data_IF_592740955193
#
_entry.id   IF_592740955193
#
_cell.length_a   1.000
_cell.length_b   1.000
_cell.length_c   1.000
_cell.angle_alpha   90.00
_cell.angle_beta   90.00
_cell.angle_gamma   90.00
#
_symmetry.space_group_name_H-M   'P 1'
#
loop_
_entity.id
_entity.type
_entity.pdbx_description
1 polymer ?
#
# COMPACT_ATOMS: atom_id res chain seq x y z
N UNK A 1 -57.08 -13.82 37.03
CA UNK A 1 -55.50 -14.68 36.87
C UNK A 1 -54.62 -14.77 35.94
N UNK A 2 -53.83 -13.04 36.32
CA UNK A 2 -53.17 -12.30 35.96
C UNK A 2 -51.54 -12.94 34.89
N UNK A 3 -51.58 -13.68 34.38
CA UNK A 3 -49.91 -13.71 33.89
C UNK A 3 -49.33 -12.49 33.42
N UNK A 4 -48.23 -11.94 34.23
CA UNK A 4 -47.38 -11.34 34.45
C UNK A 4 -46.54 -11.92 33.62
N UNK A 5 -46.26 -11.68 31.93
CA UNK A 5 -45.28 -11.96 31.31
C UNK A 5 -43.97 -10.69 31.75
N UNK A 6 -42.65 -11.44 33.00
CA UNK A 6 -41.95 -10.63 32.54
C UNK A 6 -41.12 -10.45 31.52
N UNK A 7 -40.98 -9.75 31.28
CA UNK A 7 -39.95 -9.05 29.70
C UNK A 7 -38.46 -8.60 30.37
N UNK A 8 -37.84 -9.81 30.51
CA UNK A 8 -36.65 -9.39 30.81
C UNK A 8 -35.75 -8.46 29.96
N UNK A 9 -35.61 -7.41 30.05
CA UNK A 9 -34.98 -6.76 29.19
C UNK A 9 -33.43 -6.88 29.25
N UNK A 10 -33.20 -7.84 28.56
CA UNK A 10 -31.79 -7.68 28.49
C UNK A 10 -30.67 -6.62 27.84
N UNK A 11 -30.54 -5.86 28.74
CA UNK A 11 -29.52 -4.93 28.77
C UNK A 11 -27.74 -5.56 29.28
N UNK A 12 -27.41 -5.48 28.01
CA UNK A 12 -26.18 -6.03 27.49
C UNK A 12 -26.09 -6.36 26.22
N UNK A 13 -26.14 -6.22 25.00
CA UNK A 13 -25.36 -6.22 23.84
C UNK A 13 -26.62 -5.17 22.77
N UNK A 14 -25.95 -3.86 22.67
CA UNK A 14 -26.02 -3.24 22.25
C UNK A 14 -26.71 -3.73 20.21
N UNK A 15 -27.95 -3.25 19.63
CA UNK A 15 -28.03 -3.76 18.50
C UNK A 15 -27.62 -2.63 17.66
N UNK A 16 -26.02 -3.28 17.21
CA UNK A 16 -25.24 -2.18 16.40
C UNK A 16 -25.46 -2.99 14.72
N UNK A 17 -26.05 -2.50 13.79
CA UNK A 17 -26.09 -2.79 12.18
C UNK A 17 -24.42 -3.17 11.40
N UNK A 18 -24.42 -4.27 10.76
CA UNK A 18 -23.23 -3.86 10.18
C UNK A 18 -22.13 -2.71 9.99
N UNK A 19 -22.87 -1.64 9.56
CA UNK A 19 -22.30 -0.29 9.19
C UNK A 19 -21.47 0.17 10.34
N UNK A 20 -22.12 -0.23 12.08
CA UNK A 20 -22.24 0.13 13.18
C UNK A 20 -20.68 -0.62 13.22
N UNK A 21 -20.88 -1.57 13.06
CA UNK A 21 -19.76 -2.90 13.89
C UNK A 21 -17.98 -3.04 12.35
N UNK A 22 -18.62 -1.97 11.44
CA UNK A 22 -16.93 -1.55 10.71
C UNK A 22 -16.69 -0.46 11.29
N UNK A 23 -17.65 0.67 11.27
CA UNK A 23 -17.13 1.61 12.04
C UNK A 23 -16.38 1.75 13.51
N UNK A 24 -16.98 0.73 14.08
CA UNK A 24 -16.50 0.56 15.39
C UNK A 24 -14.69 -0.19 15.23
N UNK A 25 -14.92 -1.16 14.27
CA UNK A 25 -13.23 -1.79 13.55
C UNK A 25 -12.30 -0.77 13.07
N UNK A 26 -13.06 -0.11 11.98
CA UNK A 26 -12.33 1.41 11.82
C UNK A 26 -11.61 2.27 13.11
N UNK A 27 -12.39 2.70 13.47
CA UNK A 27 -12.22 3.78 14.62
C UNK A 27 -11.10 2.65 15.97
N UNK A 28 -11.27 1.35 16.11
CA UNK A 28 -10.14 0.75 16.51
C UNK A 28 -8.83 0.59 15.77
N UNK A 29 -9.12 -0.30 14.47
CA UNK A 29 -8.06 -0.24 13.75
C UNK A 29 -7.17 1.22 13.50
N UNK A 30 -7.72 2.13 13.48
CA UNK A 30 -7.02 3.80 13.50
C UNK A 30 -6.55 3.99 14.87
N UNK A 31 -6.88 3.33 15.75
CA UNK A 31 -6.40 4.14 17.02
C UNK A 31 -5.30 3.62 17.35
N UNK A 32 -4.96 2.32 17.08
CA UNK A 32 -4.08 1.03 16.97
C UNK A 32 -2.81 1.77 16.46
N UNK A 33 -2.97 2.54 15.51
CA UNK A 33 -1.39 3.37 14.81
C UNK A 33 -1.44 4.63 15.38
N UNK A 34 -0.06 4.33 15.86
CA UNK A 34 0.80 5.45 16.93
C UNK A 34 2.03 5.50 16.73
N UNK A 35 2.40 5.96 18.00
CA UNK A 35 4.23 5.81 17.79
C UNK A 35 4.68 4.97 17.88
N UNK A 36 4.61 3.91 17.98
CA UNK A 36 5.02 2.35 17.65
C UNK A 36 5.39 2.68 16.01
N UNK A 37 4.60 2.40 15.29
CA UNK A 37 4.60 2.77 13.52
C UNK A 37 5.43 3.93 13.25
N UNK A 38 5.31 5.44 13.80
CA UNK A 38 5.94 6.72 13.67
C UNK A 38 7.94 6.08 14.06
N UNK A 39 8.21 5.15 15.22
CA UNK A 39 9.30 5.05 15.21
C UNK A 39 9.71 3.57 14.07
N UNK A 40 8.75 3.07 13.94
CA UNK A 40 9.45 1.96 12.67
C UNK A 40 9.94 2.62 11.20
N UNK A 41 8.75 3.86 11.07
CA UNK A 41 8.73 4.27 10.21
C UNK A 41 10.22 5.03 9.60
N UNK A 42 10.66 5.89 10.63
CA UNK A 42 12.10 6.37 11.22
C UNK A 42 12.58 5.95 10.84
N UNK A 43 12.79 4.36 11.52
CA UNK A 43 13.96 3.47 11.62
C UNK A 43 14.23 3.13 10.40
N UNK A 44 13.26 2.28 9.50
CA UNK A 44 13.38 2.51 8.11
C UNK A 44 14.13 3.44 7.22
N UNK A 45 13.37 4.72 7.27
CA UNK A 45 13.36 5.45 6.88
C UNK A 45 15.66 5.78 6.69
N UNK A 46 16.25 5.73 8.47
CA UNK A 46 17.17 5.95 8.58
C UNK A 46 18.14 4.40 8.05
N UNK A 47 17.43 3.28 7.62
CA UNK A 47 18.16 2.30 7.23
C UNK A 47 18.22 2.59 5.71
N UNK A 48 16.91 3.26 5.33
CA UNK A 48 16.63 3.54 3.66
C UNK A 48 17.78 4.14 3.16
N UNK A 49 18.47 5.57 4.32
CA UNK A 49 19.24 6.62 4.06
C UNK A 49 20.81 5.94 3.91
N UNK A 50 20.91 5.04 5.06
CA UNK A 50 22.61 4.53 5.05
C UNK A 50 22.58 3.37 3.76
N UNK A 51 21.70 2.77 3.30
CA UNK A 51 21.88 1.61 2.33
C UNK A 51 22.23 2.62 0.74
N UNK A 52 21.33 3.86 0.62
CA UNK A 52 21.47 4.70 -0.95
C UNK A 52 22.77 5.17 -0.58
N UNK A 53 23.37 5.76 0.44
CA UNK A 53 24.80 6.19 1.26
C UNK A 53 25.81 5.05 0.28
N UNK A 54 25.61 3.71 1.02
CA UNK A 54 26.49 2.81 0.73
C UNK A 54 26.70 2.26 -0.88
N UNK A 55 25.24 2.43 -1.23
CA UNK A 55 25.52 1.91 -2.85
C UNK A 55 25.76 2.73 -3.82
N UNK A 56 25.65 4.01 -3.27
CA UNK A 56 26.22 5.46 -4.26
C UNK A 56 27.89 5.47 -4.08
N UNK A 57 28.71 5.03 -2.68
CA UNK A 57 29.87 4.50 -2.65
C UNK A 57 30.50 3.70 -3.33
N UNK A 58 29.54 2.58 -3.56
CA UNK A 58 30.37 1.29 -3.74
C UNK A 58 30.29 1.29 -5.75
N UNK A 59 28.76 2.37 -6.53
CA UNK A 59 28.86 2.73 -7.10
C UNK A 59 30.47 3.55 -7.91
N UNK A 60 30.55 4.48 -7.42
CA UNK A 60 31.86 5.15 -7.26
C UNK A 60 33.52 4.34 -7.31
N UNK A 61 33.29 3.88 -6.43
CA UNK A 61 34.16 2.87 -6.41
C UNK A 61 35.16 2.25 -7.60
N UNK A 62 33.45 1.33 -8.25
CA UNK A 62 33.38 0.77 -9.42
C UNK A 62 34.42 -0.80 -9.39
N UNK A 63 34.72 -1.39 -10.60
CA UNK A 63 34.70 -2.46 -10.56
C UNK A 63 34.05 -3.65 -10.41
N UNK A 64 33.73 -5.04 -10.73
CA UNK A 64 32.82 -6.19 -11.14
C UNK A 64 32.43 -6.63 -9.31
N UNK A 65 33.20 -6.52 -8.62
CA UNK A 65 32.50 -6.97 -6.86
C UNK A 65 31.69 -5.86 -6.40
N UNK A 66 32.07 -4.19 -6.85
CA UNK A 66 31.58 -2.83 -5.76
C UNK A 66 30.00 -3.01 -6.78
N UNK A 67 30.26 -3.12 -8.53
CA UNK A 67 28.96 -2.99 -9.04
C UNK A 67 27.72 -3.84 -8.60
N UNK A 68 28.26 -5.23 -8.22
CA UNK A 68 27.43 -6.47 -8.04
C UNK A 68 26.53 -6.16 -6.62
N UNK A 69 27.48 -6.03 -5.76
CA UNK A 69 27.48 -5.12 -4.39
C UNK A 69 26.13 -4.35 -4.39
N UNK A 70 26.24 -3.00 -5.43
CA UNK A 70 26.10 -1.61 -5.11
C UNK A 70 24.31 -2.36 -6.06
N UNK A 71 24.26 -3.22 -6.49
CA UNK A 71 23.03 -3.05 -7.80
C UNK A 71 22.13 -4.44 -6.37
N UNK A 72 22.85 -5.26 -5.81
CA UNK A 72 21.53 -6.03 -3.96
C UNK A 72 21.22 -4.70 -3.54
N UNK A 73 22.45 -4.09 -3.08
CA UNK A 73 21.76 -2.65 -2.31
C UNK A 73 20.38 -1.62 -2.82
N UNK A 74 20.92 -1.44 -4.34
CA UNK A 74 19.92 -0.90 -4.97
C UNK A 74 18.13 -1.39 -5.00
N UNK A 75 18.42 -2.77 -5.14
CA UNK A 75 16.99 -3.47 -4.93
C UNK A 75 16.67 -3.67 -3.75
N UNK A 76 17.31 -3.94 -2.56
CA UNK A 76 16.60 -3.69 -1.18
C UNK A 76 16.13 -1.86 -0.66
N UNK A 77 16.97 -1.03 -1.67
CA UNK A 77 16.88 0.34 -1.24
C UNK A 77 15.32 0.59 -2.06
N UNK A 78 15.37 -0.07 -3.03
CA UNK A 78 13.90 -0.08 -3.80
C UNK A 78 12.88 -0.52 -3.06
N UNK A 79 12.71 -1.52 -2.94
CA UNK A 79 11.97 -2.70 -2.31
C UNK A 79 11.18 -1.82 -0.89
N UNK A 80 12.24 -1.41 0.03
CA UNK A 80 12.16 -0.60 1.31
C UNK A 80 11.05 0.71 0.07
N UNK A 81 11.70 1.73 -0.69
CA UNK A 81 11.06 2.86 -0.89
C UNK A 81 9.75 2.43 -1.07
N UNK A 82 9.10 1.35 -2.30
CA UNK A 82 8.31 1.17 -2.75
C UNK A 82 7.03 0.41 -1.42
N UNK A 83 7.55 -0.66 -0.87
CA UNK A 83 6.70 -1.32 -0.22
C UNK A 83 6.20 -0.91 1.33
N UNK A 84 7.17 -0.09 1.66
CA UNK A 84 7.13 0.06 2.87
C UNK A 84 7.27 1.34 3.53
N UNK A 85 7.65 2.48 2.48
CA UNK A 85 7.47 4.06 2.70
C UNK A 85 6.41 4.09 1.86
N UNK A 86 6.67 4.86 0.73
CA UNK A 86 6.10 5.25 -0.01
C UNK A 86 4.49 5.16 -0.64
N UNK A 87 4.59 3.33 -0.45
CA UNK A 87 3.08 3.13 -0.73
C UNK A 87 2.17 3.78 0.73
N UNK A 88 2.86 2.93 1.20
CA UNK A 88 2.05 3.30 2.59
C UNK A 88 1.47 5.15 3.15
N UNK A 89 2.74 5.07 3.70
CA UNK A 89 2.62 6.83 3.26
C UNK A 89 1.62 7.41 2.55
N UNK A 90 1.98 7.36 1.26
CA UNK A 90 1.07 7.89 0.01
C UNK A 90 -0.31 7.44 0.27
N UNK A 91 -1.16 6.72 1.00
CA UNK A 91 -2.41 6.19 1.49
C UNK A 91 -2.65 6.32 2.75
N UNK A 92 -2.07 7.70 3.12
CA UNK A 92 -2.41 8.57 4.28
C UNK A 92 -2.25 7.41 5.45
N UNK A 93 -1.44 6.32 5.40
CA UNK A 93 -1.31 5.73 6.70
C UNK A 93 -1.34 6.56 7.82
N UNK A 94 -0.67 7.55 8.28
CA UNK A 94 -0.05 8.12 9.38
C UNK A 94 -0.96 9.50 9.06
N UNK A 95 -1.48 10.41 8.45
CA UNK A 95 -1.95 11.55 8.20
C UNK A 95 -2.66 12.01 9.42
N UNK A 96 -3.55 11.09 10.24
CA UNK A 96 -4.37 11.38 11.14
C UNK A 96 -3.43 11.98 12.44
N UNK A 97 -1.66 11.22 12.74
CA UNK A 97 -1.16 11.69 13.76
C UNK A 97 -0.64 12.74 13.87
N UNK A 98 -0.72 13.69 15.03
CA UNK A 98 -0.14 15.15 14.78
C UNK A 98 1.24 15.09 14.71
N UNK A 99 2.12 13.82 15.60
CA UNK A 99 3.35 14.05 14.89
C UNK A 99 3.83 13.29 14.10
N UNK A 100 3.10 12.77 12.70
CA UNK A 100 3.66 12.35 11.62
C UNK A 100 4.78 13.03 10.39
N UNK A 101 4.88 14.50 10.65
CA UNK A 101 5.89 14.71 10.16
C UNK A 101 6.19 14.84 9.08
N UNK A 102 7.45 14.62 7.99
CA UNK A 102 7.57 14.35 7.16
C UNK A 102 6.59 13.10 6.32
N UNK A 103 6.28 12.57 7.04
CA UNK A 103 5.25 11.13 6.92
C UNK A 103 3.57 11.41 6.27
N UNK A 104 3.57 12.63 6.42
CA UNK A 104 1.69 13.05 6.07
C UNK A 104 1.57 12.71 3.97
N UNK A 105 1.02 11.94 3.81
CA UNK A 105 0.73 11.81 2.52
C UNK A 105 0.67 12.81 1.42
N UNK A 106 0.15 14.38 1.61
CA UNK A 106 0.26 15.43 0.82
C UNK A 106 1.41 16.29 0.73
N UNK A 107 2.66 15.82 1.43
CA UNK A 107 3.89 16.60 1.14
C UNK A 107 4.79 15.60 1.46
N UNK A 108 5.27 14.04 1.92
CA UNK A 108 6.09 13.00 1.77
C UNK A 108 6.25 12.98 0.10
N UNK A 109 8.23 13.27 0.35
CA UNK A 109 9.07 13.20 -1.13
C UNK A 109 9.24 11.56 -1.12
N UNK A 110 8.70 11.00 -2.19
CA UNK A 110 8.67 9.64 -2.66
C UNK A 110 9.73 9.58 -2.99
N UNK A 111 11.16 8.70 -3.03
CA UNK A 111 12.36 8.69 -3.74
C UNK A 111 11.74 7.26 -4.60
N UNK A 112 11.01 7.31 -6.01
CA UNK A 112 10.20 6.27 -7.11
C UNK A 112 10.51 6.89 -8.00
N UNK A 113 10.41 5.73 -8.97
CA UNK A 113 10.47 5.75 -10.67
C UNK A 113 9.09 6.91 -11.24
N UNK A 114 8.60 7.27 -10.51
CA UNK A 114 7.30 8.22 -10.71
C UNK A 114 6.96 9.21 -10.13
N UNK A 115 6.34 10.09 -10.16
CA UNK A 115 5.73 10.99 -9.38
C UNK A 115 4.83 11.33 -8.75
N UNK A 116 4.67 11.83 -7.21
CA UNK A 116 3.79 11.32 -6.36
C UNK A 116 2.38 11.86 -6.92
N UNK A 117 1.86 12.79 -7.53
CA UNK A 117 0.80 13.55 -7.93
C UNK A 117 -0.05 12.18 -8.91
N UNK A 118 0.88 12.06 -9.95
CA UNK A 118 0.65 10.56 -11.11
C UNK A 118 0.01 9.71 -10.89
N UNK A 119 0.99 8.84 -9.79
CA UNK A 119 1.26 7.59 -8.59
C UNK A 119 -0.73 7.86 -8.23
N UNK A 120 -0.91 9.04 -7.53
CA UNK A 120 -2.50 9.15 -6.53
C UNK A 120 -3.27 8.94 -7.57
N UNK A 121 -3.26 9.67 -8.93
CA UNK A 121 -3.63 10.22 -9.79
C UNK A 121 -4.67 8.38 -10.60
N UNK A 122 -2.92 7.40 -10.71
CA UNK A 122 -3.89 6.28 -11.54
C UNK A 122 -4.13 5.16 -10.53
N UNK A 123 -3.26 5.39 -9.15
CA UNK A 123 -3.61 4.35 -8.36
C UNK A 123 -5.07 4.47 -7.55
N UNK A 124 -4.68 5.95 -6.15
CA UNK A 124 -5.97 6.03 -5.67
C UNK A 124 -7.07 6.67 -6.57
N UNK A 125 -6.69 6.88 -7.76
CA UNK A 125 -8.43 7.25 -8.69
C UNK A 125 -8.67 6.20 -9.46
N UNK A 126 -7.70 5.67 -10.20
CA UNK A 126 -7.48 4.89 -10.98
C UNK A 126 -7.99 3.66 -11.00
N UNK A 127 -7.01 3.42 -9.81
CA UNK A 127 -7.16 1.46 -9.45
C UNK A 127 -8.18 1.25 -7.97
N UNK A 128 -8.02 1.62 -7.31
CA UNK A 128 -8.18 1.09 -5.89
C UNK A 128 -10.10 1.42 -5.66
N UNK A 129 -10.95 2.35 -6.23
CA UNK A 129 -11.72 2.21 -6.73
C UNK A 129 -12.66 1.41 -8.04
N UNK A 130 -11.80 0.91 -8.54
CA UNK A 130 -12.10 0.56 -9.74
C UNK A 130 -11.69 -0.76 -9.80
N UNK A 131 -10.77 -1.60 -8.32
CA UNK A 131 -10.35 -3.02 -8.46
C UNK A 131 -10.70 -4.20 -9.27
N UNK A 132 -10.17 -4.44 -9.95
CA UNK A 132 -10.99 -5.53 -10.30
C UNK A 132 -11.81 -5.24 -11.62
N UNK A 133 -12.41 -4.28 -11.53
CA UNK A 133 -13.24 -3.42 -12.61
C UNK A 133 -12.74 -3.84 -14.11
N UNK A 134 -13.10 -4.88 -14.83
CA UNK A 134 -12.84 -4.49 -16.57
C UNK A 134 -13.38 -3.32 -17.36
N UNK A 135 -12.42 -2.61 -17.75
CA UNK A 135 -12.73 -1.05 -18.88
C UNK A 135 -12.43 -0.41 -18.01
N UNK A 136 -12.53 -0.43 -16.63
CA UNK A 136 -12.31 0.71 -15.24
C UNK A 136 -10.73 0.68 -15.05
N UNK A 137 -9.98 -0.50 -14.30
CA UNK A 137 -9.13 -0.65 -13.75
C UNK A 137 -8.25 -1.03 -14.71
N UNK A 138 -7.07 0.06 -14.84
CA UNK A 138 -6.19 -0.15 -16.05
C UNK A 138 -5.07 -1.75 -15.73
N UNK A 139 -5.05 -1.97 -14.67
CA UNK A 139 -4.25 -3.53 -14.46
C UNK A 139 -4.76 -4.66 -15.50
N UNK A 140 -6.06 -4.39 -15.41
CA UNK A 140 -7.20 -5.06 -16.07
C UNK A 140 -7.66 -5.23 -17.10
N UNK A 141 -7.20 -5.12 -18.55
CA UNK A 141 -7.71 -4.51 -19.67
C UNK A 141 -7.18 -4.04 -20.46
N UNK A 142 -6.03 -3.43 -19.88
CA UNK A 142 -4.79 -2.45 -20.64
C UNK A 142 -3.44 -2.91 -21.21
N UNK A 143 -3.37 -4.26 -20.10
CA UNK A 143 -2.49 -5.06 -20.69
C UNK A 143 -1.95 -6.39 -21.74
N UNK A 144 -0.76 -6.25 -22.49
CA UNK A 144 -0.44 -7.47 -23.12
C UNK A 144 -0.81 -8.75 -22.42
N UNK A 145 -1.05 -8.72 -21.92
CA UNK A 145 -1.79 -10.21 -21.06
C UNK A 145 -3.03 -10.14 -20.75
N UNK A 146 -4.11 -11.23 -20.74
CA UNK A 146 -5.53 -11.61 -20.68
C UNK A 146 -5.64 -12.21 -19.09
N UNK A 147 -5.84 -11.22 -18.28
CA UNK A 147 -6.06 -11.56 -17.03
C UNK A 147 -7.63 -11.88 -16.52
N UNK A 148 -8.31 -11.58 -16.90
CA UNK A 148 -9.68 -12.20 -17.11
C UNK A 148 -10.31 -12.51 -18.40
N UNK A 149 -11.45 -13.85 -17.77
CA UNK A 149 -12.38 -14.05 -18.32
C UNK A 149 -13.68 -13.00 -19.35
N UNK A 150 -13.42 -11.85 -18.76
CA UNK A 150 -14.42 -10.99 -19.28
C UNK A 150 -13.44 -9.81 -20.45
N UNK A 151 -12.37 -10.03 -20.54
CA UNK A 151 -11.57 -9.69 -21.47
C UNK A 151 -11.57 -10.77 -22.79
N UNK A 152 -11.87 -9.64 -24.11
CA UNK A 152 -11.57 -9.89 -25.35
C UNK A 152 -10.50 -10.82 -25.51
N UNK A 153 -10.48 -11.95 -26.63
CA UNK A 153 -9.32 -12.69 -27.19
C UNK A 153 -8.39 -12.07 -28.24
N UNK A 154 -7.17 -12.17 -28.27
CA UNK A 154 -6.52 -11.33 -29.25
C UNK A 154 -4.95 -12.72 -29.70
N UNK A 155 -4.56 -12.24 -31.03
CA UNK A 155 -3.99 -13.33 -31.21
C UNK A 155 -2.36 -13.18 -30.69
N UNK A 156 -1.95 -12.30 -30.46
CA UNK A 156 -0.79 -12.10 -28.97
C UNK A 156 -0.84 -13.07 -27.86
N UNK A 157 -2.31 -12.59 -27.38
CA UNK A 157 -2.83 -13.55 -26.09
C UNK A 157 -1.84 -15.60 -25.76
N UNK A 158 -1.45 -15.69 -27.30
CA UNK A 158 -1.08 -17.18 -27.90
C UNK A 158 0.79 -17.50 -26.94
N UNK A 159 1.20 -15.88 -27.02
CA UNK A 159 2.56 -16.07 -26.27
C UNK A 159 2.65 -15.96 -24.70
N UNK A 160 0.77 -15.52 -24.23
CA UNK A 160 1.20 -15.22 -22.62
C UNK A 160 1.59 -16.89 -21.98
N UNK A 161 0.93 -18.17 -22.41
CA UNK A 161 1.24 -19.19 -21.98
C UNK A 161 3.02 -19.26 -21.36
N UNK A 162 4.20 -18.49 -22.41
CA UNK A 162 5.54 -18.78 -22.66
C UNK A 162 5.73 -17.57 -21.37
N UNK A 163 5.48 -16.82 -21.41
CA UNK A 163 5.29 -15.32 -20.44
C UNK A 163 5.27 -15.93 -18.85
N UNK A 164 4.41 -16.63 -18.36
CA UNK A 164 3.94 -17.13 -17.19
C UNK A 164 4.15 -18.28 -16.82
N UNK A 165 5.21 -19.49 -17.70
CA UNK A 165 5.65 -20.87 -17.29
C UNK A 165 7.19 -20.03 -17.09
#
# INVERSE_FOLDING_TARGET
>A
MTLASDVRTDAGLGSTGLADDLQALYARAKAAVGDEDLAHIRNVTAYGRAIDARRRELLREGGPRAIRRATALEMAYRLMQFSELGHNIIHGSYDHLPDCGEYHSDHYRWDFNVDVDHWKTMHHVGHHPNTNIVGRDHDLGYSILRGSAGQDWYGHHLGQVALIS
#
